data_IF_156325207025
#
_entry.id   IF_156325207025
#
_cell.length_a   1.000
_cell.length_b   1.000
_cell.length_c   1.000
_cell.angle_alpha   90.00
_cell.angle_beta   90.00
_cell.angle_gamma   90.00
#
_symmetry.space_group_name_H-M   'P 1'
#
loop_
_entity.id
_entity.type
_entity.pdbx_description
1 polymer ?
#
# COMPACT_ATOMS: atom_id res chain seq x y z
N UNK A 1 9.53 -23.92 10.72
CA UNK A 1 9.91 -23.32 9.37
C UNK A 1 11.03 -21.67 10.08
N UNK A 2 11.97 -21.73 9.87
CA UNK A 2 12.80 -20.78 10.28
C UNK A 2 13.46 -19.91 9.19
N UNK A 3 13.39 -18.60 8.73
CA UNK A 3 13.50 -17.99 7.47
C UNK A 3 14.45 -18.34 6.83
N UNK A 4 15.43 -18.92 7.06
CA UNK A 4 17.04 -18.98 6.88
C UNK A 4 17.89 -20.63 7.04
N UNK A 5 16.26 -21.55 7.02
CA UNK A 5 16.83 -22.87 6.91
C UNK A 5 15.69 -23.33 5.93
N UNK A 6 14.92 -22.86 5.28
CA UNK A 6 13.94 -23.18 4.44
C UNK A 6 14.30 -23.35 3.21
N UNK A 7 13.84 -24.08 2.49
CA UNK A 7 13.90 -24.81 0.71
C UNK A 7 14.04 -23.16 -0.30
N UNK A 8 14.27 -23.11 -0.93
CA UNK A 8 14.15 -22.19 -2.28
C UNK A 8 12.40 -22.03 -2.49
N UNK A 9 12.20 -23.34 -2.78
CA UNK A 9 10.31 -23.08 -2.96
C UNK A 9 9.57 -22.73 -2.00
N UNK A 10 10.22 -22.90 -0.92
CA UNK A 10 9.47 -22.02 0.56
C UNK A 10 9.11 -21.04 0.61
N UNK A 11 10.42 -20.33 0.18
CA UNK A 11 10.83 -18.74 0.13
C UNK A 11 10.29 -18.53 -0.69
N UNK A 12 10.02 -18.97 -1.67
CA UNK A 12 8.70 -18.45 -3.18
C UNK A 12 7.55 -18.04 -2.49
N UNK A 13 6.95 -19.42 -2.23
CA UNK A 13 5.54 -19.29 -2.01
C UNK A 13 5.04 -18.39 -0.70
N UNK A 14 6.48 -18.23 0.53
CA UNK A 14 6.14 -17.17 1.03
C UNK A 14 6.19 -15.74 0.39
N UNK A 15 6.86 -15.72 -0.45
CA UNK A 15 7.21 -14.39 -0.77
C UNK A 15 5.83 -14.04 -2.07
N UNK A 16 5.11 -15.43 -2.49
CA UNK A 16 3.73 -15.06 -3.20
C UNK A 16 2.95 -14.91 -2.38
N UNK A 17 2.74 -15.03 -1.33
CA UNK A 17 1.62 -14.83 -0.42
C UNK A 17 1.97 -13.32 0.28
N UNK A 18 2.89 -13.08 1.07
CA UNK A 18 3.03 -11.65 1.25
C UNK A 18 2.70 -10.54 0.02
N UNK A 19 3.05 -10.94 -1.46
CA UNK A 19 2.66 -9.89 -2.11
C UNK A 19 1.54 -10.66 -3.41
N UNK A 20 0.50 -11.02 -2.09
CA UNK A 20 -1.08 -11.18 -2.75
C UNK A 20 -1.85 -10.19 -2.66
N UNK A 21 -1.74 -8.93 -2.69
CA UNK A 21 -2.07 -7.96 -2.68
C UNK A 21 -1.51 -6.56 -3.08
N UNK A 22 -2.18 -5.68 -3.93
CA UNK A 22 -1.26 -4.17 -4.55
C UNK A 22 -2.07 -3.16 -4.02
N UNK A 23 -1.29 -2.62 -3.67
CA UNK A 23 -2.01 -1.09 -3.58
C UNK A 23 -1.88 -0.53 -5.53
N UNK A 24 -2.91 0.26 -5.58
CA UNK A 24 -3.41 0.52 -6.53
C UNK A 24 -4.12 2.36 -6.26
N UNK A 25 -3.89 3.26 -7.59
CA UNK A 25 -4.53 4.23 -7.15
C UNK A 25 -5.18 5.04 -9.03
N UNK A 26 -6.75 5.03 -8.29
CA UNK A 26 -7.83 5.19 -9.22
C UNK A 26 -7.90 6.95 -9.44
N UNK A 27 -8.27 7.39 -10.52
CA UNK A 27 -8.52 8.52 -10.37
C UNK A 27 -10.33 8.89 -10.59
N UNK A 28 -10.88 8.63 -9.80
CA UNK A 28 -12.76 8.57 -9.79
C UNK A 28 -13.21 9.73 -10.03
N UNK A 29 -13.42 10.26 -11.07
CA UNK A 29 -14.50 11.67 -11.51
C UNK A 29 -15.19 11.98 -10.36
N UNK A 30 -15.48 13.29 -9.60
CA UNK A 30 -16.15 13.38 -8.35
C UNK A 30 -15.59 12.63 -7.08
N UNK A 31 -14.67 11.89 -7.14
CA UNK A 31 -13.97 11.87 -6.04
C UNK A 31 -12.97 11.90 -5.27
N UNK A 32 -11.95 12.39 -6.66
CA UNK A 32 -10.57 12.34 -6.80
C UNK A 32 -9.98 11.28 -6.88
N UNK A 33 -8.56 11.16 -6.41
CA UNK A 33 -7.55 10.10 -6.10
C UNK A 33 -7.92 9.23 -5.12
N UNK A 34 -8.45 7.95 -5.86
CA UNK A 34 -8.64 6.88 -4.68
C UNK A 34 -7.71 5.68 -4.91
N UNK A 35 -6.90 5.57 -3.59
CA UNK A 35 -6.05 4.31 -3.04
C UNK A 35 -7.32 3.18 -2.63
N UNK A 36 -7.20 1.92 -3.56
CA UNK A 36 -7.27 0.29 -3.34
C UNK A 36 -6.66 -0.50 -3.30
N UNK A 37 -6.52 -1.23 -2.50
CA UNK A 37 -5.77 -2.78 -2.18
C UNK A 37 -6.56 -3.62 -2.81
N UNK A 38 -6.34 -3.84 -4.12
CA UNK A 38 -6.41 -5.17 -5.38
C UNK A 38 -5.91 -6.24 -4.72
N UNK A 39 -6.75 -7.16 -4.63
CA UNK A 39 -6.22 -8.56 -4.31
C UNK A 39 -5.74 -9.59 -5.84
N UNK A 40 -4.39 -9.86 -6.16
CA UNK A 40 -3.73 -10.28 -6.99
C UNK A 40 -4.22 -11.71 -6.79
N UNK A 41 -3.99 -12.64 -5.57
CA UNK A 41 -3.80 -14.08 -5.42
C UNK A 41 -4.67 -14.23 -4.19
N UNK A 42 -5.26 -15.60 -4.29
CA UNK A 42 -6.17 -16.07 -3.11
C UNK A 42 -5.57 -16.48 -2.10
N UNK A 43 -3.92 -17.05 -2.30
CA UNK A 43 -3.15 -17.25 -1.27
C UNK A 43 -2.74 -16.12 -0.77
N UNK A 44 -3.04 -16.02 0.76
CA UNK A 44 -2.52 -14.20 1.13
C UNK A 44 -2.80 -14.40 2.51
N UNK A 45 -2.97 -16.16 3.05
CA UNK A 45 -3.17 -16.41 4.51
C UNK A 45 -1.87 -16.02 5.47
N UNK A 46 -0.57 -16.23 4.72
CA UNK A 46 0.42 -15.73 5.54
C UNK A 46 0.73 -14.15 5.93
N UNK A 47 0.17 -13.53 4.77
CA UNK A 47 -0.12 -11.44 4.96
C UNK A 47 -1.01 -11.53 5.77
N UNK A 48 -2.06 -12.44 5.96
CA UNK A 48 -3.22 -11.65 7.30
C UNK A 48 -2.37 -12.11 8.75
N UNK A 49 -1.63 -13.11 8.60
CA UNK A 49 -1.38 -13.97 9.74
C UNK A 49 -0.28 -13.17 10.22
N UNK A 50 0.93 -12.72 9.75
CA UNK A 50 1.92 -11.79 9.98
C UNK A 50 1.57 -10.29 10.21
N UNK A 51 0.48 -9.51 9.92
CA UNK A 51 -0.44 -8.40 9.67
C UNK A 51 -0.55 -8.56 11.33
N UNK A 52 -1.34 -9.32 11.13
CA UNK A 52 -2.23 -10.25 13.37
C UNK A 52 -1.15 -10.49 13.94
N UNK A 53 -0.20 -10.80 13.53
CA UNK A 53 0.85 -11.60 14.84
C UNK A 53 1.47 -10.00 14.86
N UNK A 54 1.68 -8.92 14.06
CA UNK A 54 2.08 -7.22 14.18
C UNK A 54 1.31 -6.73 14.88
N UNK A 55 0.18 -6.21 14.73
CA UNK A 55 -0.76 -5.66 15.51
C UNK A 55 -0.83 -6.47 17.22
N UNK A 56 -0.89 -7.67 17.54
CA UNK A 56 -0.63 -8.19 18.78
C UNK A 56 0.08 -8.16 19.00
N UNK A 57 1.43 -8.15 19.03
CA UNK A 57 2.80 -7.63 19.05
C UNK A 57 2.81 -6.29 19.37
N UNK A 58 2.48 -5.29 18.99
CA UNK A 58 2.46 -3.85 18.97
C UNK A 58 1.39 -3.90 20.24
N UNK A 59 0.37 -4.33 20.53
CA UNK A 59 -0.09 -4.54 21.57
C UNK A 59 0.11 -4.57 22.88
N UNK A 60 1.01 -5.88 22.97
CA UNK A 60 2.28 -6.21 23.87
C UNK A 60 3.23 -5.43 24.37
N UNK A 61 3.28 -4.43 23.61
CA UNK A 61 4.54 -3.52 23.61
C UNK A 61 5.66 -3.80 22.74
N UNK A 62 5.59 -4.66 21.99
CA UNK A 62 6.60 -5.42 21.24
C UNK A 62 6.74 -3.87 19.46
N UNK A 63 7.98 -3.30 19.13
CA UNK A 63 7.67 -2.71 18.39
C UNK A 63 9.04 -3.00 17.04
N UNK A 64 7.88 -3.91 15.96
CA UNK A 64 8.81 -3.93 14.67
C UNK A 64 9.41 -3.37 13.74
N UNK A 65 8.71 -1.39 13.92
CA UNK A 65 9.16 -0.67 12.86
C UNK A 65 8.93 0.53 13.85
N UNK A 66 9.53 1.55 13.39
CA UNK A 66 9.61 2.78 14.43
C UNK A 66 7.86 3.66 13.40
N UNK A 67 7.22 4.12 14.81
CA UNK A 67 6.24 4.98 14.30
C UNK A 67 6.11 6.11 13.31
N UNK A 68 5.10 5.88 12.13
CA UNK A 68 5.44 6.64 10.89
C UNK A 68 5.25 8.07 11.44
N UNK A 69 6.32 8.86 11.34
CA UNK A 69 6.11 10.38 11.54
C UNK A 69 4.83 10.56 10.33
N UNK A 70 3.95 11.53 11.18
CA UNK A 70 2.46 11.52 10.09
C UNK A 70 2.89 12.91 9.24
N UNK A 71 3.22 12.42 8.41
CA UNK A 71 3.14 13.33 6.89
C UNK A 71 1.83 13.95 6.71
N UNK A 72 1.22 15.19 6.94
CA UNK A 72 0.37 15.93 6.76
C UNK A 72 0.22 15.72 5.14
N UNK A 73 -1.40 15.28 5.41
CA UNK A 73 -1.79 15.06 4.07
C UNK A 73 -2.16 16.05 3.18
N UNK A 74 -1.19 16.39 2.38
CA UNK A 74 -1.22 17.68 1.40
C UNK A 74 -2.70 17.92 0.44
N UNK A 75 -3.42 18.58 1.29
CA UNK A 75 -4.78 18.49 0.06
C UNK A 75 -4.44 19.46 -1.01
N UNK A 76 -4.52 18.80 -2.13
CA UNK A 76 -4.33 19.59 -3.72
C UNK A 76 -5.32 20.67 -3.80
N UNK A 77 -5.70 21.82 -3.40
CA UNK A 77 -6.61 22.72 -3.58
C UNK A 77 -6.72 22.36 -5.61
N UNK A 78 -8.08 21.84 -6.15
CA UNK A 78 -8.54 21.78 -7.56
C UNK A 78 -8.02 23.19 -8.00
N UNK A 79 -8.13 24.42 -7.02
CA UNK A 79 -7.88 25.50 -8.07
C UNK A 79 -6.50 26.30 -8.68
N UNK A 80 -5.96 25.50 -8.17
CA UNK A 80 -4.14 25.69 -8.85
C UNK A 80 -3.96 24.86 -10.30
N UNK A 81 -4.68 23.57 -10.54
CA UNK A 81 -4.87 22.90 -11.34
C UNK A 81 -5.27 23.44 -13.18
N UNK A 82 -6.57 24.71 -12.69
CA UNK A 82 -7.00 25.35 -13.62
C UNK A 82 -5.97 26.51 -14.33
N UNK A 83 -4.96 26.96 -13.22
CA UNK A 83 -4.13 28.41 -13.41
C UNK A 83 -2.44 27.77 -14.06
N UNK A 84 -2.25 26.69 -14.16
CA UNK A 84 -1.34 26.20 -15.49
C UNK A 84 -1.14 26.93 -16.15
N UNK A 85 0.34 27.71 -17.08
CA UNK A 85 -0.11 28.35 -17.93
C UNK A 85 0.36 27.08 -19.53
N UNK A 86 0.14 26.15 -18.92
CA UNK A 86 0.66 24.91 -20.21
C UNK A 86 -0.40 24.88 -20.78
N UNK A 87 -2.05 24.64 -20.52
CA UNK A 87 -3.04 24.45 -20.77
C UNK A 87 -4.10 25.16 -21.71
N UNK A 88 -3.25 26.93 -22.09
CA UNK A 88 -4.10 27.76 -22.67
C UNK A 88 -3.70 27.67 -24.26
N UNK A 89 -2.90 26.04 -24.65
CA UNK A 89 -2.38 26.40 -26.14
C UNK A 89 -3.50 25.22 -27.20
N UNK A 90 -4.60 24.85 -26.66
CA UNK A 90 -5.49 24.16 -26.99
C UNK A 90 -6.67 24.88 -26.85
N UNK A 91 -7.08 26.02 -27.47
CA UNK A 91 -8.19 26.73 -28.25
C UNK A 91 -7.99 27.12 -29.49
N UNK A 92 -8.39 26.32 -31.00
CA UNK A 92 -8.67 27.06 -31.84
C UNK A 92 -10.10 28.01 -31.86
#
# INVERSE_FOLDING_TARGET
>A
MTFFQASPQEHLALAKHLTAEVKTEEFVAGKGVVEKWERIRRQNHWLDTLYNASAAGHLCGVRLVDDQKKVARQRYNLQYWLRSPIDRRLKI
#
